data_IF_279718367711
#
_entry.id   IF_279718367711
#
_cell.length_a   1.000
_cell.length_b   1.000
_cell.length_c   1.000
_cell.angle_alpha   90.00
_cell.angle_beta   90.00
_cell.angle_gamma   90.00
#
_symmetry.space_group_name_H-M   'P 1'
#
loop_
_entity.id
_entity.type
_entity.pdbx_description
1 polymer ?
#
# COMPACT_ATOMS: atom_id res chain seq x y z
N UNK A 1 -2.43 6.10 1.81
CA UNK A 1 -2.03 6.03 2.41
C UNK A 1 -1.41 6.77 4.21
N UNK A 2 -1.02 7.97 3.87
CA UNK A 2 -0.73 8.88 4.57
C UNK A 2 -2.57 9.40 5.03
N UNK A 3 -3.61 9.81 4.49
CA UNK A 3 -4.59 10.55 5.17
C UNK A 3 -5.44 9.18 5.60
N UNK A 4 -5.21 8.04 5.44
CA UNK A 4 -6.36 7.24 5.91
C UNK A 4 -5.89 5.67 6.86
N UNK A 5 -6.50 5.79 7.99
CA UNK A 5 -6.45 4.31 8.53
C UNK A 5 -6.38 3.22 8.06
N UNK A 6 -7.47 2.85 7.05
CA UNK A 6 -7.44 2.01 6.17
C UNK A 6 -6.03 0.80 5.67
N UNK A 7 -5.91 0.15 6.09
CA UNK A 7 -5.39 -1.27 5.81
C UNK A 7 -4.86 -1.46 4.32
N UNK A 8 -3.77 -1.37 4.33
CA UNK A 8 -3.02 -1.50 2.45
C UNK A 8 -3.81 -1.95 2.31
N UNK A 9 -3.94 -3.34 2.19
CA UNK A 9 -5.04 -4.77 1.74
C UNK A 9 -6.50 -4.11 1.20
N UNK A 10 -7.57 -3.09 2.23
CA UNK A 10 -8.42 -2.24 1.85
C UNK A 10 -8.08 -1.38 0.76
N UNK A 11 -6.81 -0.88 0.79
CA UNK A 11 -6.23 0.52 -0.34
C UNK A 11 -6.68 -0.44 -1.49
N UNK A 12 -5.50 -1.28 -1.61
CA UNK A 12 -5.71 -2.46 -2.99
C UNK A 12 -6.98 -2.90 -3.78
N UNK A 13 -8.37 -3.24 -2.17
CA UNK A 13 -9.31 -3.33 -2.74
C UNK A 13 -9.87 -2.28 -3.37
N UNK A 14 -9.99 -1.07 -2.85
CA UNK A 14 -10.85 0.30 -3.17
C UNK A 14 -10.07 0.54 -4.86
N UNK A 15 -8.63 0.43 -4.83
CA UNK A 15 -8.34 0.30 -6.22
C UNK A 15 -8.54 -0.33 -7.49
N UNK A 16 -9.46 -1.39 -6.77
CA UNK A 16 -9.48 -2.76 -8.02
C UNK A 16 -9.01 -3.68 -8.14
N UNK A 17 -7.50 -3.93 -7.35
CA UNK A 17 -6.48 -5.14 -7.07
C UNK A 17 -7.24 -6.10 -6.19
N UNK A 18 -7.42 -7.45 -6.95
CA UNK A 18 -8.25 -8.47 -6.40
C UNK A 18 -7.17 -9.32 -5.44
N UNK A 19 -5.79 -8.63 -4.99
CA UNK A 19 -5.02 -8.83 -4.41
C UNK A 19 -4.38 -7.61 -3.93
N UNK A 20 -4.12 -7.43 -2.44
CA UNK A 20 -2.92 -6.72 -1.65
C UNK A 20 -1.45 -7.13 -2.10
N UNK A 21 -0.82 -8.09 -2.51
CA UNK A 21 0.34 -8.53 -2.67
C UNK A 21 0.57 -7.91 -3.78
N UNK A 22 -0.18 -7.81 -4.96
CA UNK A 22 0.10 -7.49 -6.32
C UNK A 22 0.14 -5.77 -6.12
N UNK A 23 -0.86 -5.23 -5.78
CA UNK A 23 -0.71 -3.68 -5.43
C UNK A 23 0.44 -3.29 -4.57
N UNK A 24 1.12 -4.07 -3.62
CA UNK A 24 2.25 -4.15 -3.21
C UNK A 24 3.72 -4.53 -3.70
N UNK A 25 3.37 -5.14 -4.76
CA UNK A 25 4.48 -5.25 -5.72
C UNK A 25 4.84 -4.13 -6.74
N UNK A 26 3.23 -3.56 -7.56
CA UNK A 26 2.84 -2.63 -8.22
C UNK A 26 3.53 -1.37 -7.83
N UNK A 27 3.02 -1.07 -6.58
CA UNK A 27 3.57 -0.16 -6.06
C UNK A 27 5.12 0.21 -4.99
N UNK A 28 5.66 -1.01 -5.01
CA UNK A 28 7.10 -1.13 -4.99
C UNK A 28 8.11 -0.77 -6.14
N UNK A 29 7.07 -1.13 -7.30
CA UNK A 29 8.00 -0.54 -8.49
C UNK A 29 7.89 0.74 -8.97
N UNK A 30 6.88 1.07 -8.62
CA UNK A 30 6.91 3.08 -8.89
C UNK A 30 7.49 3.18 -7.72
N UNK A 31 7.42 3.36 -6.68
CA UNK A 31 7.74 4.16 -5.53
C UNK A 31 8.84 3.54 -4.61
N UNK A 32 9.32 2.62 -5.04
CA UNK A 32 10.52 1.75 -4.55
C UNK A 32 10.22 1.08 -3.42
N UNK A 33 9.54 1.54 -2.39
CA UNK A 33 9.19 0.73 -1.41
C UNK A 33 7.59 0.27 -1.15
N UNK A 34 7.29 -0.74 -0.43
CA UNK A 34 6.43 -1.73 -0.44
C UNK A 34 5.51 -0.10 0.77
N UNK A 35 4.22 -0.69 0.47
CA UNK A 35 2.76 0.24 0.70
C UNK A 35 3.10 0.20 2.26
N UNK A 36 3.10 -1.22 3.05
CA UNK A 36 2.95 -0.92 4.33
C UNK A 36 4.66 -0.66 4.94
N UNK A 37 5.75 -0.69 3.96
CA UNK A 37 6.90 -0.31 5.07
C UNK A 37 6.87 1.52 4.68
N UNK A 38 6.04 2.01 3.89
CA UNK A 38 5.80 3.38 3.77
C UNK A 38 5.00 3.70 4.99
N UNK A 39 3.92 3.27 5.12
CA UNK A 39 3.27 3.62 6.35
C UNK A 39 3.76 3.79 7.56
N UNK A 40 4.75 2.46 7.79
CA UNK A 40 5.28 2.42 8.95
C UNK A 40 7.01 3.08 8.96
N UNK A 41 7.36 3.57 8.21
CA UNK A 41 8.01 4.88 8.03
C UNK A 41 7.39 6.13 8.16
N UNK A 42 6.17 6.36 7.81
CA UNK A 42 5.72 7.67 8.00
C UNK A 42 4.66 7.75 9.68
N UNK A 43 4.37 6.42 10.28
CA UNK A 43 4.27 6.51 11.58
C UNK A 43 5.18 6.38 12.40
N UNK A 44 6.16 7.12 12.11
CA UNK A 44 7.90 7.36 12.96
C UNK A 44 8.09 8.88 12.48
#
# INVERSE_FOLDING_TARGET
>A
LLFTDADVATIAYDLGYTDPSNFARSFRRHMGLAPAAYRAKATK
#
